data_IF_308350004811
#
_entry.id   IF_308350004811
#
_cell.length_a   1.000
_cell.length_b   1.000
_cell.length_c   1.000
_cell.angle_alpha   90.00
_cell.angle_beta   90.00
_cell.angle_gamma   90.00
#
_symmetry.space_group_name_H-M   'P 1'
#
loop_
_entity.id
_entity.type
_entity.pdbx_description
1 polymer ?
#
# COMPACT_ATOMS: atom_id res chain seq x y z
N UNK A 1 38.42 8.98 6.93
CA UNK A 1 37.47 8.07 6.80
C UNK A 1 36.54 8.68 7.66
N UNK A 2 36.66 8.94 9.19
CA UNK A 2 35.54 8.99 9.90
C UNK A 2 34.61 10.75 9.25
N UNK A 3 35.10 11.55 8.71
CA UNK A 3 34.00 12.81 8.59
C UNK A 3 32.70 12.41 8.05
N UNK A 4 33.17 12.15 6.70
CA UNK A 4 32.15 11.53 6.06
C UNK A 4 30.72 10.59 6.58
N UNK A 5 31.54 9.78 8.03
CA UNK A 5 30.08 8.91 8.43
C UNK A 5 29.67 10.12 9.38
N UNK A 6 30.44 10.97 10.02
CA UNK A 6 29.95 12.09 10.66
C UNK A 6 28.70 13.42 9.94
N UNK A 7 29.55 13.33 8.94
CA UNK A 7 28.19 14.32 7.73
C UNK A 7 27.08 13.39 7.29
N UNK A 8 27.14 12.17 7.38
CA UNK A 8 26.05 11.27 6.96
C UNK A 8 25.09 10.93 8.32
N UNK A 9 25.50 10.88 9.62
CA UNK A 9 24.78 10.48 10.49
C UNK A 9 24.02 12.17 10.81
N UNK A 10 24.80 13.04 10.65
CA UNK A 10 24.49 14.78 11.16
C UNK A 10 23.30 15.18 9.95
N UNK A 11 23.83 14.74 8.74
CA UNK A 11 22.30 14.78 7.81
C UNK A 11 21.04 14.12 7.56
N UNK A 12 21.42 12.67 8.32
CA UNK A 12 20.05 11.89 8.80
C UNK A 12 19.62 11.77 10.21
N UNK A 13 20.10 12.95 10.62
CA UNK A 13 19.54 13.69 12.47
C UNK A 13 19.07 14.75 11.73
N UNK A 14 19.30 15.71 11.27
CA UNK A 14 19.10 16.66 10.54
C UNK A 14 17.13 16.43 10.09
N UNK A 15 17.23 15.67 9.01
CA UNK A 15 16.13 15.04 8.48
C UNK A 15 15.16 14.47 9.51
N UNK A 16 15.56 14.13 10.75
CA UNK A 16 15.12 13.34 11.53
C UNK A 16 13.90 13.55 12.68
N UNK A 17 14.35 15.22 12.38
CA UNK A 17 13.82 16.05 13.56
C UNK A 17 12.38 16.81 12.73
N UNK A 18 12.33 17.03 11.38
CA UNK A 18 11.17 17.63 11.05
C UNK A 18 10.13 16.13 10.58
N UNK A 19 9.24 16.03 11.09
CA UNK A 19 8.22 15.06 10.50
C UNK A 19 7.30 15.02 8.78
N UNK A 20 8.12 14.74 8.44
CA UNK A 20 7.54 14.76 6.89
C UNK A 20 6.65 13.94 6.40
N UNK A 21 5.52 13.96 6.98
CA UNK A 21 4.14 13.05 6.34
C UNK A 21 3.94 12.44 4.90
N UNK A 22 5.36 12.90 3.68
CA UNK A 22 5.63 12.64 2.28
C UNK A 22 6.85 10.82 2.27
N UNK A 23 7.21 11.30 3.05
CA UNK A 23 7.95 9.75 3.87
C UNK A 23 7.35 8.61 4.08
N UNK A 24 6.36 9.15 5.38
CA UNK A 24 5.98 8.53 6.17
C UNK A 24 4.62 7.73 5.42
N UNK A 25 3.99 8.50 4.14
CA UNK A 25 3.31 8.07 3.66
C UNK A 25 3.72 6.99 2.59
N UNK A 26 4.77 7.81 1.88
CA UNK A 26 5.71 6.03 1.03
C UNK A 26 6.05 5.42 1.17
N UNK A 27 5.96 5.12 2.68
CA UNK A 27 6.58 4.00 3.77
C UNK A 27 5.28 3.33 3.88
N UNK A 28 4.40 3.30 4.33
CA UNK A 28 3.16 3.01 4.16
C UNK A 28 2.93 2.51 2.97
N UNK A 29 2.68 3.15 1.90
CA UNK A 29 2.46 2.68 0.35
C UNK A 29 3.68 1.13 0.40
N UNK A 30 4.17 1.21 0.58
CA UNK A 30 5.73 0.41 0.51
C UNK A 30 5.17 -1.16 1.34
N UNK A 31 5.11 -0.82 2.78
CA UNK A 31 4.29 -1.86 3.32
C UNK A 31 3.30 -2.25 2.56
N UNK A 32 1.79 -1.76 2.79
CA UNK A 32 0.65 -1.78 1.83
C UNK A 32 0.81 -2.77 1.11
N UNK A 33 2.49 -2.52 -0.29
CA UNK A 33 1.99 -3.48 -1.38
C UNK A 33 2.91 -4.77 -0.95
N UNK A 34 3.97 -4.49 0.06
CA UNK A 34 4.37 -6.06 0.35
C UNK A 34 3.45 -7.07 1.34
N UNK A 35 2.53 -6.43 2.15
CA UNK A 35 1.05 -7.12 2.98
C UNK A 35 0.48 -7.88 1.90
N UNK A 36 0.07 -6.89 1.05
CA UNK A 36 -0.76 -6.67 -0.01
C UNK A 36 -0.88 -8.27 -0.76
N UNK A 37 0.89 -8.40 -1.44
CA UNK A 37 0.95 -9.11 -2.20
C UNK A 37 1.31 -10.52 -1.64
N UNK A 38 1.63 -10.18 0.00
CA UNK A 38 1.89 -11.34 0.67
C UNK A 38 0.62 -12.47 0.99
N UNK A 39 -0.52 -11.81 1.16
CA UNK A 39 -1.93 -11.74 1.14
C UNK A 39 -2.88 -12.46 0.24
N UNK A 40 -2.07 -11.69 -1.03
CA UNK A 40 -2.93 -11.93 -2.65
C UNK A 40 -2.56 -13.77 -2.77
N UNK A 41 -1.08 -14.10 -2.39
CA UNK A 41 -0.30 -15.17 -2.97
C UNK A 41 -1.24 -16.26 -2.05
N UNK A 42 -1.42 -15.95 -0.27
CA UNK A 42 -1.32 -17.10 0.04
C UNK A 42 -3.13 -17.40 -0.27
N UNK A 43 -3.88 -15.82 -0.72
CA UNK A 43 -5.70 -16.34 -0.93
C UNK A 43 -5.46 -16.98 -1.96
N UNK A 44 -4.57 -16.19 -3.43
CA UNK A 44 -4.91 -16.68 -4.37
C UNK A 44 -4.44 -18.04 -4.83
N UNK A 45 -3.16 -18.77 -4.51
CA UNK A 45 -2.90 -19.66 -4.51
C UNK A 45 -3.58 -20.82 -3.62
N UNK A 46 -4.52 -19.96 -2.50
CA UNK A 46 -5.35 -21.02 -1.62
C UNK A 46 -6.37 -21.31 -2.63
N UNK A 47 -6.98 -20.03 -2.93
CA UNK A 47 -8.44 -20.26 -4.12
C UNK A 47 -8.21 -21.03 -5.59
N UNK A 48 -7.11 -20.99 -5.94
CA UNK A 48 -6.38 -21.90 -7.30
C UNK A 48 -6.25 -23.49 -6.58
N UNK A 49 -5.80 -23.53 -5.78
CA UNK A 49 -5.66 -25.18 -5.26
C UNK A 49 -7.17 -25.70 -5.11
N UNK A 50 -8.10 -25.33 -4.36
CA UNK A 50 -9.30 -25.33 -4.35
C UNK A 50 -10.34 -25.68 -5.61
N UNK A 51 -10.18 -24.98 -6.56
CA UNK A 51 -11.19 -24.65 -7.15
C UNK A 51 -10.71 -25.22 -9.50
N UNK A 52 -9.52 -25.36 -9.39
CA UNK A 52 -8.78 -25.62 -10.47
C UNK A 52 -9.33 -24.70 -11.72
N UNK A 53 -9.78 -23.35 -11.58
CA UNK A 53 -10.17 -22.31 -12.02
C UNK A 53 -9.06 -21.75 -12.13
N UNK A 54 -8.07 -21.95 -13.52
CA UNK A 54 -6.90 -21.12 -13.47
C UNK A 54 -7.31 -19.73 -14.42
N UNK A 55 -8.60 -19.62 -15.53
CA UNK A 55 -8.67 -18.51 -16.04
C UNK A 55 -9.45 -17.42 -15.16
N UNK A 56 -10.48 -17.82 -14.32
CA UNK A 56 -10.96 -16.50 -13.29
C UNK A 56 -10.37 -16.30 -11.98
N UNK A 57 -8.86 -17.03 -12.14
CA UNK A 57 -7.53 -16.40 -10.83
C UNK A 57 -6.90 -15.39 -11.74
N UNK A 58 -6.34 -15.33 -13.15
CA UNK A 58 -6.18 -14.70 -13.97
C UNK A 58 -6.60 -13.17 -14.35
N UNK A 59 -8.13 -13.55 -14.52
CA UNK A 59 -8.67 -12.28 -14.74
C UNK A 59 -8.94 -11.69 -13.24
N UNK A 60 -8.93 -12.07 -12.07
CA UNK A 60 -8.63 -11.66 -10.76
C UNK A 60 -7.57 -10.69 -10.59
N UNK A 61 -6.50 -11.75 -11.17
CA UNK A 61 -4.98 -10.74 -10.93
C UNK A 61 -4.91 -9.17 -11.60
N UNK A 62 -5.71 -9.13 -12.76
CA UNK A 62 -5.96 -8.32 -13.52
C UNK A 62 -6.22 -7.30 -12.99
N UNK A 63 -7.83 -7.31 -12.22
CA UNK A 63 -8.85 -6.43 -11.96
C UNK A 63 -8.49 -5.86 -10.75
N UNK A 64 -7.48 -6.73 -9.94
CA UNK A 64 -7.10 -6.78 -8.38
C UNK A 64 -5.69 -5.48 -8.90
N UNK A 65 -4.57 -5.65 -9.76
CA UNK A 65 -4.00 -4.73 -10.50
C UNK A 65 -4.55 -3.65 -10.74
N UNK A 66 -5.59 -3.27 -11.44
CA UNK A 66 -6.14 -2.75 -12.05
C UNK A 66 -6.75 -1.54 -11.07
N UNK A 67 -7.05 -2.20 -9.98
CA UNK A 67 -7.64 -1.60 -8.32
C UNK A 67 -6.49 -0.93 -7.82
N UNK A 68 -5.61 -1.48 -7.65
CA UNK A 68 -4.65 -0.99 -6.73
C UNK A 68 -3.65 0.10 -7.09
N UNK A 69 -3.43 0.12 -8.25
CA UNK A 69 -2.70 1.23 -9.29
C UNK A 69 -2.91 2.26 -8.87
N UNK A 70 -4.42 2.77 -9.34
CA UNK A 70 -4.97 4.28 -9.63
C UNK A 70 -4.88 4.70 -7.87
N UNK A 71 -4.99 3.66 -7.23
CA UNK A 71 -5.20 3.95 -5.54
C UNK A 71 -3.96 4.35 -5.15
N UNK A 72 -3.14 3.64 -5.75
CA UNK A 72 -1.26 4.12 -5.18
C UNK A 72 -0.80 5.53 -6.05
N UNK A 73 -1.34 5.66 -7.20
CA UNK A 73 -0.75 6.81 -7.81
C UNK A 73 -2.05 8.27 -7.15
N UNK A 74 -3.42 7.49 -6.54
CA UNK A 74 -3.85 8.98 -5.95
C UNK A 74 -3.55 9.39 -4.55
N UNK A 75 -2.98 8.10 -4.03
CA UNK A 75 -2.42 8.58 -2.50
C UNK A 75 -0.91 9.27 -2.98
N UNK A 76 -0.37 8.95 -3.27
CA UNK A 76 0.69 9.32 -3.61
C UNK A 76 1.35 10.95 -4.49
N UNK A 77 0.01 10.80 -5.50
CA UNK A 77 -0.24 12.23 -5.52
C UNK A 77 -0.99 13.71 -4.71
N UNK A 78 -1.66 12.99 -4.33
CA UNK A 78 -2.30 14.01 -3.21
C UNK A 78 -1.15 14.41 -2.21
N UNK A 79 0.18 13.60 -1.73
CA UNK A 79 1.10 13.67 -0.78
C UNK A 79 2.15 13.95 -1.53
N UNK A 80 2.70 14.18 -2.73
CA UNK A 80 3.48 14.22 -3.05
C UNK A 80 3.70 16.18 -3.71
N UNK A 81 2.36 16.41 -3.93
CA UNK A 81 2.73 17.97 -4.27
C UNK A 81 2.48 19.14 -2.80
N UNK A 82 2.74 18.51 -1.72
CA UNK A 82 2.67 19.25 -0.24
C UNK A 82 4.17 19.93 -0.72
N UNK A 83 4.09 21.31 0.46
CA UNK A 83 5.30 21.94 -0.10
C UNK A 83 5.81 21.48 1.79
N UNK A 84 7.30 21.81 1.52
CA UNK A 84 8.26 21.65 2.89
C UNK A 84 7.43 21.84 4.26
N UNK A 85 7.12 23.22 4.27
CA UNK A 85 6.35 23.78 5.34
C UNK A 85 5.08 22.74 5.89
N UNK A 86 4.10 22.75 4.51
CA UNK A 86 3.23 21.62 4.59
C UNK A 86 3.15 20.43 5.56
N UNK A 87 4.64 19.67 4.87
CA UNK A 87 4.33 18.00 4.93
C UNK A 87 5.05 18.10 6.43
N UNK A 88 5.68 19.49 7.29
CA UNK A 88 6.00 19.47 8.63
C UNK A 88 4.87 19.77 9.36
N UNK A 89 3.67 20.51 8.77
CA UNK A 89 2.44 20.61 9.78
C UNK A 89 1.89 19.85 10.54
N UNK A 90 1.61 19.63 11.96
CA UNK A 90 0.19 18.75 12.40
C UNK A 90 -0.82 18.57 11.96
N UNK A 91 -1.35 20.19 11.43
CA UNK A 91 -2.55 20.10 10.65
C UNK A 91 -3.14 18.75 9.93
N UNK A 92 -2.15 18.00 9.08
CA UNK A 92 -2.46 16.75 7.39
C UNK A 92 -2.33 15.39 8.80
N UNK A 93 -1.87 15.74 10.34
CA UNK A 93 -1.93 14.39 10.69
C UNK A 93 -3.42 13.20 10.54
N UNK A 94 -4.43 14.62 10.94
CA UNK A 94 -6.35 13.52 10.55
C UNK A 94 -6.44 13.53 9.31
N UNK A 95 -6.03 13.88 8.06
CA UNK A 95 -5.74 13.49 6.63
C UNK A 95 -4.62 12.19 6.54
N UNK A 96 -3.31 12.41 7.27
CA UNK A 96 -2.96 11.59 6.78
C UNK A 96 -3.40 10.02 7.80
N UNK A 97 -3.80 10.59 8.45
CA UNK A 97 -4.85 8.83 8.85
C UNK A 97 -5.50 8.30 8.32
N UNK A 98 -6.45 9.21 8.14
CA UNK A 98 -7.43 9.09 7.21
C UNK A 98 -7.24 8.17 6.08
N UNK A 99 -5.91 8.74 5.36
CA UNK A 99 -5.38 7.83 3.99
C UNK A 99 -4.73 6.53 4.23
N UNK A 100 -3.82 6.62 5.47
CA UNK A 100 -3.76 5.31 6.24
C UNK A 100 -4.51 4.51 5.99
N UNK A 101 -5.64 4.28 6.69
CA UNK A 101 -6.96 3.83 7.20
C UNK A 101 -7.26 3.02 5.91
N UNK A 102 -7.66 3.75 4.75
CA UNK A 102 -8.15 3.32 3.77
C UNK A 102 -7.16 3.01 2.40
N UNK A 103 -5.77 3.41 2.94
CA UNK A 103 -4.76 2.64 2.28
C UNK A 103 -4.71 0.84 2.64
N UNK A 104 -4.96 0.82 3.93
CA UNK A 104 -4.61 -0.19 4.33
C UNK A 104 -6.13 -1.21 3.94
N UNK A 105 -7.27 -0.37 4.35
CA UNK A 105 -8.49 -1.35 4.27
C UNK A 105 -8.24 -1.68 2.32
N UNK A 106 -7.69 -0.90 1.93
CA UNK A 106 -7.75 -1.22 0.32
C UNK A 106 -6.88 -2.60 0.03
N UNK A 107 -5.51 -2.39 0.89
CA UNK A 107 -4.58 -3.69 0.51
C UNK A 107 -4.67 -4.74 1.08
N UNK A 108 -5.77 -4.94 2.35
CA UNK A 108 -5.92 -5.94 2.77
C UNK A 108 -7.63 -6.26 2.20
N UNK A 109 -8.57 -5.21 2.11
CA UNK A 109 -9.90 -5.75 1.62
C UNK A 109 -10.02 -6.71 0.19
N UNK A 110 -8.82 -5.78 -0.95
CA UNK A 110 -8.56 -6.36 -2.28
C UNK A 110 -9.02 -7.90 -2.21
N UNK A 111 -8.02 -8.53 -1.88
CA UNK A 111 -7.69 -9.75 -1.63
C UNK A 111 -8.83 -10.63 -1.24
N UNK A 112 -9.41 -10.37 -0.36
CA UNK A 112 -10.37 -10.95 0.68
C UNK A 112 -11.29 -10.59 -0.28
N UNK A 113 -11.82 -9.38 -1.21
CA UNK A 113 -13.18 -9.74 -1.76
C UNK A 113 -13.33 -10.27 -2.48
N UNK A 114 -11.74 -10.63 -3.25
CA UNK A 114 -11.81 -11.02 -4.70
C UNK A 114 -11.85 -12.82 -4.01
N UNK A 115 -11.42 -12.99 -2.98
CA UNK A 115 -11.38 -14.48 -2.93
C UNK A 115 -12.74 -15.12 -2.56
N UNK A 116 -13.45 -14.32 -1.88
CA UNK A 116 -15.07 -13.85 -1.42
C UNK A 116 -15.92 -13.96 -2.58
N UNK A 117 -15.21 -13.50 -3.76
CA UNK A 117 -16.26 -13.66 -5.25
C UNK A 117 -16.08 -14.98 -5.27
N UNK A 118 -14.71 -15.11 -5.61
CA UNK A 118 -14.35 -16.65 -6.26
C UNK A 118 -15.20 -17.66 -5.67
N UNK A 119 -15.27 -17.43 -4.13
CA UNK A 119 -15.94 -18.89 -3.78
C UNK A 119 -17.40 -18.54 -3.53
N UNK A 120 -17.96 -17.53 -3.60
CA UNK A 120 -19.62 -17.30 -4.02
C UNK A 120 -19.82 -17.47 -5.30
N UNK A 121 -19.37 -17.44 -6.48
CA UNK A 121 -19.11 -17.62 -7.59
C UNK A 121 -19.09 -19.47 -7.60
N UNK A 122 -18.47 -20.10 -7.40
CA UNK A 122 -17.74 -21.53 -7.64
C UNK A 122 -19.08 -22.08 -6.54
N UNK A 123 -19.23 -21.24 -5.75
CA UNK A 123 -20.71 -22.08 -5.01
C UNK A 123 -22.23 -22.06 -5.82
N UNK A 124 -22.49 -21.10 -6.61
CA UNK A 124 -23.40 -21.41 -7.67
C UNK A 124 -23.23 -21.85 -8.87
N UNK A 125 -22.28 -22.24 -9.26
CA UNK A 125 -21.41 -23.03 -10.48
C UNK A 125 -21.96 -24.21 -9.97
#
# INVERSE_FOLDING_TARGET
MNKALHEKTAAKERGASTRDWRKGMSDNVAWALIVYTALHIVATVGAMKETGMKSLALLALVVLVAGIIPACRRFERRWRDLTDEEAASPRFADAYRRDQIALWILAIGLPFALTALFKGIAAMA
#
